data_IF_312993194559
#
_entry.id   IF_312993194559
#
_cell.length_a   1.000
_cell.length_b   1.000
_cell.length_c   1.000
_cell.angle_alpha   90.00
_cell.angle_beta   90.00
_cell.angle_gamma   90.00
#
_symmetry.space_group_name_H-M   'P 1'
#
loop_
_entity.id
_entity.type
_entity.pdbx_description
1 polymer ?
#
# COMPACT_ATOMS: atom_id res chain seq x y z
N UNK A 1 -0.11 -8.61 6.82
CA UNK A 1 -1.28 -7.62 5.77
C UNK A 1 -0.94 -7.24 4.12
N UNK A 2 -1.12 -8.22 3.44
CA UNK A 2 -1.42 -8.10 1.62
C UNK A 2 -2.00 -9.17 1.26
N UNK A 3 -3.34 -9.08 1.40
CA UNK A 3 -4.18 -9.63 0.22
C UNK A 3 -5.23 -8.57 0.04
N UNK A 4 -4.21 -7.62 -1.50
CA UNK A 4 -5.13 -6.99 -1.88
C UNK A 4 -6.27 -8.16 -2.64
N UNK A 5 -7.28 -8.47 -1.92
CA UNK A 5 -8.02 -9.55 -2.16
C UNK A 5 -7.50 -10.67 -3.52
N UNK A 6 -6.43 -10.49 -3.57
CA UNK A 6 -6.26 -11.75 -5.13
C UNK A 6 -4.58 -11.46 -4.83
N UNK A 7 -3.73 -11.05 -4.43
CA UNK A 7 -2.41 -10.88 -4.73
C UNK A 7 -1.76 -12.06 -3.44
N UNK A 8 -1.12 -12.86 -4.56
CA UNK A 8 -0.29 -14.28 -3.87
C UNK A 8 1.02 -13.53 -3.91
N UNK A 9 1.68 -13.53 -2.67
CA UNK A 9 3.29 -13.38 -2.72
C UNK A 9 3.97 -14.52 -3.19
N UNK A 10 4.86 -14.42 -3.98
CA UNK A 10 6.03 -15.47 -4.06
C UNK A 10 7.25 -15.15 -3.96
N UNK A 11 7.80 -16.20 -3.63
CA UNK A 11 9.61 -16.04 -3.63
C UNK A 11 10.41 -16.42 -4.43
N UNK A 12 11.32 -16.24 -4.90
CA UNK A 12 12.07 -16.96 -5.57
C UNK A 12 13.99 -17.32 -3.99
N UNK A 13 14.24 -18.48 -4.12
CA UNK A 13 15.13 -18.35 -3.60
C UNK A 13 16.43 -18.93 -3.88
N UNK A 14 17.06 -17.96 -5.33
CA UNK A 14 18.09 -18.05 -5.68
C UNK A 14 19.53 -16.74 -5.33
N UNK A 15 20.33 -17.36 -5.76
CA UNK A 15 21.47 -16.17 -5.12
C UNK A 15 21.70 -14.73 -6.33
N UNK A 16 20.79 -15.09 -7.20
CA UNK A 16 20.64 -13.77 -8.33
C UNK A 16 19.34 -13.68 -9.16
N UNK A 17 18.84 -12.50 -9.56
CA UNK A 17 17.31 -12.17 -9.98
C UNK A 17 17.62 -12.08 -11.37
N UNK A 18 18.35 -12.66 -12.03
CA UNK A 18 18.84 -13.02 -13.54
C UNK A 18 17.61 -13.89 -14.33
N UNK A 19 16.41 -13.40 -15.20
CA UNK A 19 15.65 -14.02 -15.61
C UNK A 19 15.58 -15.15 -16.73
N UNK A 20 15.83 -16.39 -15.86
CA UNK A 20 16.14 -17.97 -15.97
C UNK A 20 14.90 -18.68 -16.09
N UNK A 21 14.76 -19.06 -17.61
CA UNK A 21 13.50 -20.06 -17.63
C UNK A 21 12.89 -20.67 -17.16
N UNK A 22 13.28 -21.19 -15.41
CA UNK A 22 12.98 -21.98 -14.55
C UNK A 22 12.79 -21.48 -13.45
N UNK A 23 12.27 -20.30 -13.09
CA UNK A 23 12.25 -19.62 -11.95
C UNK A 23 11.14 -21.35 -10.93
N UNK A 24 12.03 -21.55 -9.86
CA UNK A 24 10.71 -22.04 -8.93
C UNK A 24 9.96 -21.26 -7.87
N UNK A 25 9.58 -20.33 -8.39
CA UNK A 25 9.01 -19.39 -7.44
C UNK A 25 7.46 -20.09 -6.59
N UNK A 26 7.99 -19.65 -4.90
CA UNK A 26 7.52 -20.76 -4.01
C UNK A 26 6.22 -19.56 -3.61
N UNK A 27 5.20 -20.06 -3.47
CA UNK A 27 3.73 -19.12 -2.71
C UNK A 27 4.33 -18.88 -1.08
N UNK A 28 4.90 -17.42 -0.73
CA UNK A 28 4.81 -17.89 0.61
C UNK A 28 3.36 -17.16 1.76
N UNK A 29 3.91 -18.31 2.41
CA UNK A 29 2.64 -18.82 2.99
C UNK A 29 2.81 -17.89 4.80
N UNK A 30 2.06 -17.25 4.91
CA UNK A 30 2.37 -16.61 6.53
C UNK A 30 1.59 -16.81 7.54
N UNK A 31 0.91 -18.34 7.69
CA UNK A 31 -0.45 -18.88 8.31
C UNK A 31 -0.89 -17.91 9.88
N UNK A 32 0.15 -17.39 10.56
CA UNK A 32 -0.24 -16.92 11.90
C UNK A 32 -0.56 -15.16 11.28
N UNK A 33 -0.26 -14.50 10.31
CA UNK A 33 -0.48 -13.15 9.66
C UNK A 33 -1.60 -12.94 9.15
N UNK A 34 -2.18 -14.19 8.42
CA UNK A 34 -3.52 -14.27 7.76
C UNK A 34 -4.38 -14.27 8.88
N UNK A 35 -4.30 -14.50 10.25
CA UNK A 35 -5.34 -14.70 11.14
C UNK A 35 -5.70 -12.91 11.49
N UNK A 36 -6.84 -12.69 11.69
CA UNK A 36 -7.49 -11.86 12.45
C UNK A 36 -7.98 -11.99 13.75
N UNK A 37 -7.22 -11.05 14.43
CA UNK A 37 -7.06 -11.38 15.97
C UNK A 37 -7.28 -13.00 15.96
N UNK A 38 -6.68 -13.69 15.68
CA UNK A 38 -6.08 -15.07 16.06
C UNK A 38 -7.22 -15.76 14.99
N UNK A 39 -8.20 -15.51 13.83
CA UNK A 39 -9.43 -16.60 13.25
C UNK A 39 -8.74 -16.37 11.75
N UNK A 40 -8.67 -17.42 11.40
CA UNK A 40 -8.65 -17.45 10.14
C UNK A 40 -10.39 -16.95 9.08
N UNK A 41 -10.20 -15.89 8.33
CA UNK A 41 -11.12 -15.63 8.37
C UNK A 41 -11.63 -15.87 6.69
N UNK A 42 -12.78 -16.01 5.80
CA UNK A 42 -12.69 -15.67 4.63
C UNK A 42 -12.49 -14.31 3.89
N UNK A 43 -12.08 -14.51 2.92
CA UNK A 43 -11.74 -12.92 2.23
C UNK A 43 -12.92 -11.80 1.98
N UNK A 44 -13.84 -12.28 2.11
CA UNK A 44 -15.36 -11.25 2.19
C UNK A 44 -15.36 -11.17 3.77
N UNK A 45 -15.19 -12.07 4.86
CA UNK A 45 -15.18 -11.25 6.17
C UNK A 45 -14.11 -10.64 6.44
N UNK A 46 -12.58 -10.74 5.95
CA UNK A 46 -11.73 -9.82 6.18
C UNK A 46 -11.87 -8.52 5.55
N UNK A 47 -12.89 -8.07 4.68
CA UNK A 47 -13.03 -6.83 3.81
C UNK A 47 -13.68 -6.36 5.10
N UNK A 48 -14.74 -6.89 5.40
CA UNK A 48 -15.60 -6.21 6.43
C UNK A 48 -15.31 -6.14 8.14
N UNK A 49 -14.32 -7.03 8.83
CA UNK A 49 -13.89 -7.04 9.26
C UNK A 49 -12.76 -5.43 9.35
N UNK A 50 -12.05 -5.74 8.28
CA UNK A 50 -10.78 -3.99 7.96
C UNK A 50 -11.68 -3.11 8.24
N UNK A 51 -12.75 -2.85 7.26
CA UNK A 51 -13.71 -1.51 6.57
C UNK A 51 -14.10 -1.36 8.47
N UNK A 52 -14.83 -2.22 9.16
CA UNK A 52 -15.50 -1.86 10.15
C UNK A 52 -14.26 -1.27 11.42
N UNK A 53 -13.31 -1.96 11.49
CA UNK A 53 -12.56 -1.46 12.33
C UNK A 53 -11.80 0.14 11.73
N UNK A 54 -11.81 0.70 10.64
CA UNK A 54 -11.27 2.10 9.94
C UNK A 54 -12.38 2.53 10.27
N UNK A 55 -13.60 2.36 10.03
CA UNK A 55 -14.65 3.23 10.58
C UNK A 55 -15.11 3.17 12.43
N UNK A 56 -14.82 2.16 13.00
CA UNK A 56 -14.79 2.81 14.24
C UNK A 56 -13.73 3.40 14.62
N UNK A 57 -12.23 3.01 14.15
CA UNK A 57 -11.23 4.25 14.62
C UNK A 57 -11.57 5.90 14.16
N UNK A 58 -12.65 5.98 13.23
CA UNK A 58 -12.67 7.23 12.89
C UNK A 58 -13.90 8.24 14.36
N UNK A 59 -15.20 7.59 14.30
CA UNK A 59 -15.94 7.60 14.45
C UNK A 59 -15.89 7.11 16.15
N UNK A 60 -15.42 6.39 16.98
CA UNK A 60 -15.37 6.10 18.05
C UNK A 60 -14.06 5.42 18.57
N UNK A 61 -12.60 6.29 18.74
CA UNK A 61 -11.52 5.85 18.62
C UNK A 61 -11.14 5.24 20.16
N UNK A 62 -10.82 4.36 20.28
CA UNK A 62 -10.48 3.33 21.86
C UNK A 62 -10.24 4.72 23.01
N UNK A 63 -8.92 5.66 22.30
CA UNK A 63 -8.22 6.20 23.09
C UNK A 63 -8.70 7.52 22.73
N UNK A 64 -8.99 8.54 23.80
CA UNK A 64 -9.45 9.99 23.67
C UNK A 64 -8.19 10.65 22.88
N UNK A 65 -8.50 11.51 21.85
CA UNK A 65 -7.60 12.35 20.79
C UNK A 65 -6.89 11.52 20.27
N UNK A 66 -6.83 10.34 20.19
CA UNK A 66 -5.70 9.46 19.31
C UNK A 66 -5.98 9.63 17.80
N UNK A 67 -5.45 9.73 16.97
CA UNK A 67 -5.66 9.41 15.24
C UNK A 67 -6.39 8.06 15.08
N UNK A 68 -7.22 8.48 14.18
CA UNK A 68 -7.73 7.05 13.75
C UNK A 68 -6.76 6.54 12.54
N UNK A 69 -6.76 4.80 12.81
CA UNK A 69 -5.86 4.02 12.23
C UNK A 69 -4.99 4.71 10.67
N UNK A 70 -5.80 5.08 10.13
CA UNK A 70 -5.72 6.15 8.91
C UNK A 70 -6.35 7.13 8.79
N UNK A 71 -5.41 8.30 8.95
CA UNK A 71 -5.93 9.75 9.31
C UNK A 71 -5.42 10.38 7.91
N UNK A 72 -6.46 11.47 7.54
CA UNK A 72 -6.16 12.55 6.66
C UNK A 72 -4.52 12.89 6.04
N UNK A 73 -4.28 13.32 7.47
CA UNK A 73 -2.87 13.11 7.46
C UNK A 73 -1.86 12.12 6.78
N UNK A 74 -2.13 10.94 7.06
CA UNK A 74 -1.23 9.16 6.70
C UNK A 74 -1.31 9.44 5.12
N UNK A 75 -3.09 9.87 4.57
CA UNK A 75 -3.53 9.86 3.39
C UNK A 75 -2.50 10.81 2.48
N UNK A 76 -2.77 12.09 2.89
CA UNK A 76 -1.36 12.88 2.51
C UNK A 76 -0.08 12.76 2.21
N UNK A 77 0.24 12.20 2.87
CA UNK A 77 1.51 11.23 3.12
C UNK A 77 2.23 10.73 2.00
N UNK A 78 0.97 9.36 1.62
CA UNK A 78 1.04 8.07 0.78
C UNK A 78 0.77 8.85 -0.81
N UNK A 79 -0.30 10.00 -0.38
CA UNK A 79 -0.19 10.80 -1.92
C UNK A 79 0.79 11.10 -2.41
N UNK A 80 1.31 11.97 -1.62
CA UNK A 80 2.51 12.79 -1.89
C UNK A 80 3.74 11.93 -2.47
N UNK A 81 4.15 10.37 -1.64
CA UNK A 81 4.94 9.88 -2.16
C UNK A 81 4.62 8.88 -3.38
N UNK A 82 3.18 8.78 -3.75
CA UNK A 82 2.65 8.27 -5.29
C UNK A 82 3.26 9.31 -6.29
N UNK A 83 2.33 10.86 -6.04
CA UNK A 83 2.95 12.12 -7.08
C UNK A 83 4.24 12.09 -7.01
N UNK A 84 5.39 12.10 -5.77
CA UNK A 84 6.36 12.30 -6.25
C UNK A 84 7.65 11.41 -6.68
N UNK A 85 7.49 9.94 -7.46
CA UNK A 85 7.57 8.74 -7.83
C UNK A 85 7.24 9.49 -8.88
N UNK A 86 6.10 10.02 -9.63
CA UNK A 86 5.47 10.36 -11.20
C UNK A 86 6.12 11.39 -11.65
N UNK A 87 6.89 12.71 -10.21
CA UNK A 87 7.08 13.69 -10.95
C UNK A 87 8.68 13.75 -10.94
N UNK A 88 9.36 12.53 -9.95
CA UNK A 88 10.73 12.22 -10.26
C UNK A 88 10.72 11.57 -11.88
N UNK A 89 10.62 10.56 -12.21
CA UNK A 89 10.17 10.56 -13.48
C UNK A 89 10.31 10.69 -14.79
N UNK A 90 9.26 11.79 -14.41
CA UNK A 90 8.67 13.35 -15.51
C UNK A 90 9.98 13.90 -15.37
N UNK A 91 10.43 14.30 -14.22
CA UNK A 91 11.95 15.32 -14.13
C UNK A 91 12.80 14.08 -14.77
N UNK A 92 13.25 13.01 -14.54
CA UNK A 92 13.99 12.75 -14.71
C UNK A 92 15.09 12.61 -13.65
N UNK A 93 14.92 13.20 -12.33
CA UNK A 93 15.37 14.04 -11.03
C UNK A 93 14.78 13.75 -9.87
N UNK A 94 15.24 13.43 -8.69
CA UNK A 94 15.25 13.67 -7.25
C UNK A 94 14.12 14.65 -7.25
N UNK A 95 13.27 14.59 -6.29
CA UNK A 95 12.08 15.51 -6.28
C UNK A 95 12.42 16.07 -4.58
N UNK A 96 11.66 17.10 -4.21
CA UNK A 96 12.03 17.09 -2.47
C UNK A 96 10.20 17.19 -2.18
N UNK A 97 10.12 16.87 -0.64
CA UNK A 97 8.93 16.97 -0.11
C UNK A 97 8.78 17.94 0.87
N UNK A 98 7.64 18.77 1.24
CA UNK A 98 6.65 18.20 0.59
C UNK A 98 6.46 18.82 -1.46
N UNK A 99 5.73 18.68 -1.86
CA UNK A 99 5.58 18.60 -3.45
C UNK A 99 5.13 19.84 -3.54
N UNK A 100 5.80 21.22 -4.25
CA UNK A 100 5.55 22.10 -4.32
C UNK A 100 3.94 22.16 -5.58
N UNK A 101 3.84 21.77 -6.50
CA UNK A 101 3.13 21.36 -7.36
C UNK A 101 2.42 20.03 -7.00
N UNK A 102 1.08 20.15 -6.24
CA UNK A 102 0.11 18.92 -6.14
C UNK A 102 -0.80 18.88 -7.47
N UNK A 103 -0.84 19.27 -8.33
CA UNK A 103 -1.48 18.65 -9.58
C UNK A 103 -1.03 17.32 -10.04
N UNK A 104 -1.93 16.49 -10.58
CA UNK A 104 -1.67 15.23 -11.10
C UNK A 104 -0.36 14.96 -12.11
N UNK A 105 0.99 14.56 -11.38
CA UNK A 105 1.63 14.51 -12.58
C UNK A 105 1.67 13.97 -14.33
N UNK A 106 0.50 13.13 -14.18
CA UNK A 106 0.55 12.31 -15.74
C UNK A 106 0.11 13.59 -16.56
N UNK A 107 -1.04 14.76 -15.88
CA UNK A 107 -1.83 15.26 -16.41
C UNK A 107 -1.36 16.56 -16.78
N UNK A 108 0.04 16.98 -16.75
CA UNK A 108 1.02 17.86 -16.85
C UNK A 108 1.67 17.19 -18.23
N UNK A 109 2.42 16.05 -17.84
CA UNK A 109 2.72 15.12 -18.61
C UNK A 109 1.90 14.89 -20.04
N UNK A 110 0.54 14.79 -20.18
CA UNK A 110 -0.07 14.48 -21.21
C UNK A 110 -0.28 16.05 -21.96
N UNK A 111 -0.34 16.92 -20.75
CA UNK A 111 -0.32 18.27 -21.68
C UNK A 111 0.74 18.90 -22.02
N UNK A 112 2.10 18.17 -22.00
CA UNK A 112 3.29 18.85 -22.69
C UNK A 112 3.76 19.84 -21.52
N UNK A 113 3.79 19.73 -20.63
CA UNK A 113 4.42 20.85 -19.18
C UNK A 113 5.26 19.67 -18.44
#
# INVERSE_FOLDING_TARGET
>A
MRRSVATVMFIHRGEFMTPVEEHQWEPVSLPEEDKIAGQHLQTIDINQVLQSRIIHSLLAPDIPDAPPISSGRDGRAALEMIHGSWESHRRGARVEFPLKDRTHPLQRWRDGA
#
